data_IF_142832936057
#
_entry.id   IF_142832936057
#
_cell.length_a   1.000
_cell.length_b   1.000
_cell.length_c   1.000
_cell.angle_alpha   90.00
_cell.angle_beta   90.00
_cell.angle_gamma   90.00
#
_symmetry.space_group_name_H-M   'P 1'
#
loop_
_entity.id
_entity.type
_entity.pdbx_description
1 polymer ?
#
# COMPACT_ATOMS: atom_id res chain seq x y z
N UNK A 1 15.13 -9.45 20.21
CA UNK A 1 14.66 -8.51 20.24
C UNK A 1 13.19 -8.47 20.13
N UNK A 2 12.34 -7.85 20.73
CA UNK A 2 10.99 -7.72 20.96
C UNK A 2 10.21 -7.35 19.99
N UNK A 3 8.91 -8.54 19.39
CA UNK A 3 7.97 -7.71 18.47
C UNK A 3 6.53 -7.22 19.72
N UNK A 4 6.19 -6.68 18.94
CA UNK A 4 4.85 -5.46 19.57
C UNK A 4 3.30 -5.47 18.90
N UNK A 5 2.51 -5.10 18.85
CA UNK A 5 2.08 -5.99 20.69
C UNK A 5 2.68 -7.12 20.99
N UNK A 6 2.64 -7.17 21.91
CA UNK A 6 2.77 -9.11 22.49
C UNK A 6 1.92 -9.48 22.48
N UNK A 7 1.94 -11.14 22.32
CA UNK A 7 1.11 -12.18 21.87
C UNK A 7 -0.38 -11.73 23.01
N UNK A 8 -0.38 -11.57 23.97
CA UNK A 8 -1.69 -11.20 24.76
C UNK A 8 -1.60 -9.95 24.34
N UNK A 9 -1.82 -9.02 24.35
CA UNK A 9 -2.20 -7.71 23.57
C UNK A 9 -2.33 -7.96 21.99
N UNK A 10 -1.69 -8.49 21.44
CA UNK A 10 -2.56 -9.04 19.98
C UNK A 10 -3.77 -9.62 20.19
N UNK A 11 -4.07 -10.85 20.77
CA UNK A 11 -5.17 -11.19 21.15
C UNK A 11 -6.20 -10.43 21.58
N UNK A 12 -5.88 -9.34 22.68
CA UNK A 12 -6.58 -8.60 22.87
C UNK A 12 -7.45 -7.49 21.36
N UNK A 13 -6.62 -7.24 20.73
CA UNK A 13 -6.29 -6.03 20.03
C UNK A 13 -7.43 -6.70 18.68
N UNK A 14 -7.34 -8.32 18.46
CA UNK A 14 -7.44 -8.70 17.40
C UNK A 14 -9.07 -9.04 17.43
N UNK A 15 -9.43 -9.10 19.06
CA UNK A 15 -11.18 -8.95 19.24
C UNK A 15 -11.73 -8.08 18.37
N UNK A 16 -11.06 -7.00 18.15
CA UNK A 16 -11.74 -5.42 17.15
C UNK A 16 -12.54 -6.10 15.85
N UNK A 17 -12.11 -7.60 15.30
CA UNK A 17 -12.24 -7.36 14.17
C UNK A 17 -11.21 -6.88 12.93
N UNK A 18 -10.34 -5.78 13.35
CA UNK A 18 -10.27 -5.14 12.63
C UNK A 18 -8.36 -5.97 12.37
N UNK A 19 -7.35 -5.24 10.94
CA UNK A 19 -6.35 -6.22 11.37
C UNK A 19 -5.29 -4.91 12.34
N UNK A 20 -4.20 -6.30 12.62
CA UNK A 20 -3.37 -5.43 13.98
C UNK A 20 -2.06 -5.16 13.84
N UNK A 21 -1.60 -4.18 13.45
CA UNK A 21 -0.37 -4.22 13.14
C UNK A 21 0.76 -4.86 13.82
N UNK A 22 1.69 -5.96 13.65
CA UNK A 22 2.81 -6.30 14.44
C UNK A 22 4.08 -5.95 13.90
N UNK A 23 4.72 -5.06 14.76
CA UNK A 23 6.42 -4.23 14.61
C UNK A 23 7.09 -4.52 15.50
N UNK A 24 8.41 -4.13 14.70
CA UNK A 24 9.70 -4.01 16.00
C UNK A 24 10.22 -2.72 15.40
N UNK A 25 10.64 -2.40 16.63
CA UNK A 25 12.02 -1.11 16.14
C UNK A 25 13.35 -1.69 16.06
N UNK A 26 14.31 -1.30 15.22
CA UNK A 26 15.36 -1.36 15.25
C UNK A 26 16.27 -0.46 15.57
N UNK A 27 17.50 -0.47 15.86
CA UNK A 27 18.82 0.66 15.72
C UNK A 27 19.32 0.75 14.22
N UNK A 28 19.06 1.49 13.48
CA UNK A 28 19.12 1.32 12.57
C UNK A 28 20.61 2.79 11.81
N UNK A 29 21.37 3.36 12.56
CA UNK A 29 22.14 4.22 12.46
C UNK A 29 23.05 4.41 11.37
N UNK A 30 22.92 2.93 10.76
CA UNK A 30 24.07 3.26 9.57
C UNK A 30 23.18 2.56 7.98
N UNK A 31 21.82 2.96 8.30
CA UNK A 31 20.94 2.66 7.18
C UNK A 31 20.44 3.71 6.60
N UNK A 32 20.65 4.49 5.64
CA UNK A 32 19.97 5.34 4.80
C UNK A 32 18.40 4.52 4.53
N UNK A 33 17.55 5.59 3.66
CA UNK A 33 16.05 5.32 3.18
C UNK A 33 17.05 3.81 2.11
N UNK A 34 17.49 4.26 1.14
CA UNK A 34 17.68 4.05 -0.31
C UNK A 34 18.50 2.19 0.23
N UNK A 35 19.80 2.60 0.99
CA UNK A 35 20.04 0.94 1.37
C UNK A 35 19.19 0.32 2.25
N UNK A 36 18.67 0.88 2.73
CA UNK A 36 17.33 -0.06 3.50
C UNK A 36 16.70 -0.32 2.07
N UNK A 37 16.46 0.34 1.25
CA UNK A 37 15.52 -0.52 0.57
C UNK A 37 16.07 -1.55 -0.31
N UNK A 38 17.21 -1.17 -0.68
CA UNK A 38 18.36 -2.12 -1.40
C UNK A 38 18.11 -3.18 -0.72
N UNK A 39 17.98 -3.52 0.47
CA UNK A 39 17.88 -4.59 1.66
C UNK A 39 16.71 -5.38 1.36
N UNK A 40 15.62 -5.07 1.35
CA UNK A 40 14.37 -5.30 1.32
C UNK A 40 13.86 -5.37 -0.12
N UNK A 41 13.94 -4.97 -0.88
CA UNK A 41 13.46 -4.92 -2.75
C UNK A 41 13.89 -6.08 -2.79
N UNK A 42 12.86 -7.01 -3.48
CA UNK A 42 12.98 -8.20 -4.02
C UNK A 42 12.88 -8.23 -5.46
N UNK A 43 12.75 -7.45 -6.51
CA UNK A 43 12.85 -6.65 -7.19
C UNK A 43 10.99 -7.25 -8.16
N UNK A 44 9.76 -7.49 -7.21
CA UNK A 44 8.85 -7.57 -7.69
C UNK A 44 8.10 -6.40 -7.40
N UNK A 45 7.54 -6.44 -6.13
CA UNK A 45 6.25 -5.35 -5.91
C UNK A 45 7.38 -3.92 -4.61
N UNK A 46 8.37 -3.48 -4.93
CA UNK A 46 8.65 -2.24 -3.72
C UNK A 46 8.56 -1.10 -4.46
N UNK A 47 8.63 -0.13 -2.75
CA UNK A 47 8.19 1.03 -3.30
C UNK A 47 9.33 1.74 -2.27
N UNK A 48 9.72 2.86 -2.49
CA UNK A 48 10.41 4.17 -1.86
C UNK A 48 9.64 5.34 -1.64
N UNK A 49 9.28 5.73 -0.47
CA UNK A 49 8.91 7.36 -0.49
C UNK A 49 9.75 8.14 0.32
N UNK A 50 10.28 9.06 0.03
CA UNK A 50 10.82 10.16 0.80
C UNK A 50 10.16 11.61 0.13
N UNK A 51 10.36 12.26 1.74
CA UNK A 51 9.61 13.98 1.76
C UNK A 51 10.93 14.52 1.36
N UNK A 52 10.96 15.45 0.84
CA UNK A 52 11.78 16.74 0.48
C UNK A 52 11.17 18.07 1.21
N UNK A 53 11.43 18.47 2.24
CA UNK A 53 11.00 19.92 2.25
C UNK A 53 11.36 21.24 1.88
N UNK A 54 11.63 21.89 0.86
CA UNK A 54 12.11 23.16 0.64
C UNK A 54 13.76 22.40 0.04
N UNK A 55 13.60 21.43 -0.79
CA UNK A 55 14.84 21.03 -1.41
C UNK A 55 15.66 20.36 -0.85
N UNK A 56 16.30 20.88 0.47
CA UNK A 56 17.50 20.48 1.32
C UNK A 56 16.96 19.80 2.48
N UNK A 57 15.68 19.84 2.80
CA UNK A 57 15.68 19.23 4.62
C UNK A 57 14.74 17.39 4.05
N UNK A 58 15.20 16.33 4.42
CA UNK A 58 14.51 15.23 4.19
C UNK A 58 13.79 16.08 5.49
N UNK A 59 12.56 14.83 5.03
CA UNK A 59 11.48 14.47 6.14
C UNK A 59 11.63 13.83 7.15
N UNK A 60 10.89 13.44 8.45
CA UNK A 60 11.08 12.95 9.62
C UNK A 60 11.17 11.49 8.95
N UNK A 61 10.56 10.77 8.15
CA UNK A 61 10.02 9.55 7.55
C UNK A 61 10.33 9.32 6.34
N UNK A 62 10.98 8.21 5.88
CA UNK A 62 11.06 7.62 4.96
C UNK A 62 10.10 6.45 4.80
N UNK A 63 9.44 6.47 3.75
CA UNK A 63 8.12 4.70 4.05
C UNK A 63 8.74 4.18 2.44
N UNK A 64 8.82 2.57 3.16
CA UNK A 64 9.44 1.80 2.28
C UNK A 64 8.20 0.54 2.63
N UNK A 65 7.83 -0.07 1.47
CA UNK A 65 7.09 -1.18 1.46
C UNK A 65 7.97 -1.85 0.67
N UNK A 66 7.27 -3.39 0.61
CA UNK A 66 7.71 -4.44 -0.50
C UNK A 66 6.65 -5.66 -0.10
N UNK A 67 6.20 -6.53 -0.79
CA UNK A 67 5.89 -7.70 -0.95
C UNK A 67 4.41 -7.64 0.04
N UNK A 68 3.52 -6.93 -1.30
CA UNK A 68 2.12 -6.82 -0.92
C UNK A 68 1.29 -8.39 -0.73
N UNK A 69 0.62 -7.95 0.34
CA UNK A 69 -0.61 -9.25 0.33
C UNK A 69 -1.31 -9.03 -1.08
N UNK A 70 -2.20 -8.16 -1.75
CA UNK A 70 -2.91 -7.92 -2.82
C UNK A 70 -2.64 -6.99 -3.48
N UNK A 71 -2.79 -7.24 -4.94
CA UNK A 71 -2.89 -6.06 -5.92
C UNK A 71 -3.85 -6.06 -7.00
N UNK A 72 -4.28 -4.80 -7.32
CA UNK A 72 -5.78 -4.28 -7.67
C UNK A 72 -4.94 -3.39 -8.96
N UNK A 73 -5.09 -3.86 -9.94
CA UNK A 73 -5.14 -3.24 -11.48
C UNK A 73 -6.28 -2.35 -11.90
N UNK A 74 -6.16 -1.53 -12.56
CA UNK A 74 -7.41 -1.00 -13.44
C UNK A 74 -7.03 -0.60 -14.64
N UNK A 75 -7.47 -0.68 -15.93
CA UNK A 75 -7.17 0.16 -17.12
C UNK A 75 -8.60 0.32 -17.83
N UNK A 76 -9.36 1.41 -18.04
CA UNK A 76 -10.57 1.60 -18.78
C UNK A 76 -11.50 0.78 -17.75
N UNK A 77 -12.42 -0.18 -17.85
CA UNK A 77 -12.98 -0.31 -17.59
C UNK A 77 -12.99 -1.89 -16.43
N UNK A 78 -11.44 -2.27 -17.06
CA UNK A 78 -11.20 -3.88 -16.67
C UNK A 78 -10.50 -3.38 -15.43
N UNK A 79 -11.00 -4.28 -14.34
CA UNK A 79 -10.13 -4.45 -13.07
C UNK A 79 -9.86 -5.81 -12.73
N UNK A 80 -8.88 -5.81 -12.28
CA UNK A 80 -8.08 -7.52 -11.74
C UNK A 80 -7.14 -7.29 -10.36
N UNK A 81 -7.61 -8.42 -9.92
CA UNK A 81 -7.35 -8.29 -8.45
C UNK A 81 -6.56 -9.74 -8.33
N UNK A 82 -5.51 -9.11 -7.74
CA UNK A 82 -4.82 -10.61 -7.67
C UNK A 82 -4.27 -10.68 -5.68
N UNK A 83 -4.30 -11.95 -4.96
CA UNK A 83 -3.48 -12.41 -3.94
C UNK A 83 -2.53 -12.91 -4.03
N UNK A 84 -1.57 -12.19 -3.73
CA UNK A 84 -0.22 -12.40 -4.02
C UNK A 84 0.30 -13.04 -3.15
N UNK A 85 -0.50 -13.46 -1.53
CA UNK A 85 -0.54 -14.20 -0.52
C UNK A 85 -0.40 -14.96 -0.43
N UNK A 86 -1.31 -15.74 -1.58
CA UNK A 86 -1.31 -17.21 -1.65
C UNK A 86 -1.29 -17.55 -3.41
N UNK A 87 0.14 -18.25 -3.35
CA UNK A 87 0.59 -18.57 -4.75
C UNK A 87 -0.45 -19.23 -5.38
N UNK A 88 -1.25 -19.81 -5.22
CA UNK A 88 -2.57 -21.19 -5.52
C UNK A 88 -3.54 -20.10 -5.35
N UNK A 89 -3.66 -18.82 -5.61
CA UNK A 89 -5.23 -17.90 -5.91
C UNK A 89 -5.09 -17.59 -7.40
N UNK A 90 -6.56 -17.58 -8.00
CA UNK A 90 -6.64 -17.10 -9.36
C UNK A 90 -6.54 -15.40 -9.14
N UNK A 91 -6.50 -14.80 -10.40
CA UNK A 91 -6.44 -13.53 -10.45
C UNK A 91 -8.13 -13.18 -10.82
N UNK A 92 -8.56 -12.27 -10.10
CA UNK A 92 -10.11 -12.34 -10.10
C UNK A 92 -10.11 -11.10 -11.40
N UNK A 93 -10.96 -10.71 -12.39
CA UNK A 93 -10.71 -10.23 -13.51
C UNK A 93 -12.02 -9.89 -14.06
N UNK A 94 -12.73 -8.36 -13.60
CA UNK A 94 -14.03 -8.08 -14.14
C UNK A 94 -14.60 -7.07 -14.61
N UNK A 95 -15.19 -6.75 -15.27
CA UNK A 95 -15.81 -5.18 -15.80
C UNK A 95 -16.84 -4.06 -14.77
N UNK A 96 -15.72 -3.15 -14.44
CA UNK A 96 -16.18 -2.34 -13.39
C UNK A 96 -16.18 -0.27 -14.61
N UNK A 97 -17.77 0.23 -14.21
CA UNK A 97 -17.53 1.16 -14.43
C UNK A 97 -16.92 2.19 -13.83
N UNK A 98 -16.68 1.88 -12.20
CA UNK A 98 -15.82 2.78 -11.57
C UNK A 98 -14.55 2.00 -10.86
N UNK A 99 -13.52 2.04 -11.25
CA UNK A 99 -12.43 1.32 -10.18
C UNK A 99 -12.25 1.89 -9.16
N UNK A 100 -12.17 2.92 -8.84
CA UNK A 100 -12.30 3.75 -7.64
C UNK A 100 -13.14 3.53 -6.17
N UNK A 101 -14.44 3.42 -6.79
CA UNK A 101 -15.40 2.37 -5.96
C UNK A 101 -14.84 0.88 -5.67
N UNK A 102 -14.27 -0.07 -6.32
CA UNK A 102 -13.60 -1.09 -6.41
C UNK A 102 -12.29 -0.93 -5.30
N UNK A 103 -11.26 0.14 -5.56
CA UNK A 103 -10.71 0.27 -4.77
C UNK A 103 -10.88 0.78 -3.07
N UNK A 104 -11.85 1.52 -3.30
CA UNK A 104 -12.08 2.10 -1.71
C UNK A 104 -13.02 0.93 -0.98
N UNK A 105 -13.85 -0.11 -1.76
CA UNK A 105 -14.39 -1.35 -1.08
C UNK A 105 -13.44 -2.04 -0.30
N UNK A 106 -12.56 -2.35 -1.02
CA UNK A 106 -11.07 -2.82 -0.77
C UNK A 106 -10.43 -2.61 0.26
N UNK A 107 -9.76 -1.36 0.02
CA UNK A 107 -9.58 -0.47 1.23
C UNK A 107 -10.27 -0.42 2.55
N UNK A 108 -11.75 -0.83 2.70
CA UNK A 108 -12.57 -0.43 3.54
C UNK A 108 -12.52 -1.70 4.20
N UNK A 109 -12.47 -3.35 3.57
CA UNK A 109 -12.42 -4.44 3.96
C UNK A 109 -10.64 -4.67 4.94
N UNK A 110 -9.68 -3.81 4.58
CA UNK A 110 -8.74 -4.19 4.95
C UNK A 110 -8.11 -3.08 6.00
N UNK A 111 -9.13 -2.34 6.92
CA UNK A 111 -8.88 -1.84 8.11
C UNK A 111 -8.12 -1.96 9.17
N UNK A 112 -6.80 -1.53 9.73
CA UNK A 112 -6.18 -1.81 10.56
C UNK A 112 -6.43 -0.76 12.22
N UNK A 113 -5.91 -1.28 13.00
CA UNK A 113 -6.48 -0.40 14.50
C UNK A 113 -4.80 0.54 14.11
N UNK A 114 -5.62 2.05 14.71
CA UNK A 114 -4.79 2.70 14.68
C UNK A 114 -3.69 2.51 16.09
N UNK A 115 -2.51 2.92 16.55
CA UNK A 115 -1.74 2.62 17.64
C UNK A 115 -0.52 3.83 17.33
N UNK A 116 -0.86 4.82 18.33
CA UNK A 116 -0.22 6.01 18.44
C UNK A 116 1.40 6.31 18.31
N UNK A 117 2.00 4.89 18.74
CA UNK A 117 3.46 4.76 18.72
C UNK A 117 3.53 4.65 17.27
N UNK A 118 3.06 4.52 16.55
CA UNK A 118 3.42 4.04 14.89
C UNK A 118 3.49 5.46 13.98
N UNK A 119 4.19 5.39 13.27
CA UNK A 119 4.70 6.66 11.95
C UNK A 119 3.23 7.01 11.49
N UNK A 120 2.81 7.96 11.12
CA UNK A 120 1.71 8.00 9.99
C UNK A 120 1.22 7.20 8.91
N UNK A 121 2.25 6.79 8.59
CA UNK A 121 1.94 5.27 7.84
C UNK A 121 2.86 3.94 7.74
N UNK A 122 1.98 3.22 8.63
CA UNK A 122 2.09 1.84 8.70
C UNK A 122 1.83 0.65 8.49
N UNK A 123 1.31 0.73 6.77
CA UNK A 123 0.41 -0.04 6.32
C UNK A 123 -0.97 0.26 5.39
N UNK A 124 -1.10 -0.06 4.55
CA UNK A 124 -2.44 0.37 3.73
C UNK A 124 -1.99 0.39 2.17
N UNK A 125 -2.66 0.55 1.26
CA UNK A 125 -2.63 1.15 -0.18
C UNK A 125 -1.67 1.58 -0.92
N UNK A 126 -0.55 1.11 -1.80
CA UNK A 126 0.35 2.15 -2.29
C UNK A 126 -0.02 1.59 -3.87
N UNK A 127 0.58 3.08 -4.71
CA UNK A 127 0.61 2.76 -6.05
C UNK A 127 0.54 4.11 -6.54
N UNK A 128 0.03 4.01 -7.78
CA UNK A 128 -0.10 5.25 -9.20
C UNK A 128 -1.48 5.42 -9.64
N UNK A 129 -2.29 6.59 -9.13
CA UNK A 129 -3.61 6.85 -10.14
C UNK A 129 -2.51 7.77 -11.53
N UNK A 130 -2.64 7.29 -13.11
CA UNK A 130 -2.42 7.70 -13.91
C UNK A 130 -3.49 9.12 -14.54
N UNK A 131 -3.08 9.65 -15.37
CA UNK A 131 -3.97 10.92 -15.68
C UNK A 131 -5.46 10.38 -15.88
N UNK A 132 -5.84 9.55 -16.86
CA UNK A 132 -7.30 9.01 -17.32
C UNK A 132 -7.87 8.79 -15.94
N UNK A 133 -7.25 8.64 -14.78
CA UNK A 133 -8.20 7.83 -13.65
C UNK A 133 -9.11 9.34 -13.08
N UNK A 134 -8.97 10.50 -13.67
CA UNK A 134 -9.88 11.74 -13.86
C UNK A 134 -11.20 11.34 -14.56
N UNK A 135 -11.45 10.72 -15.50
CA UNK A 135 -12.26 9.98 -16.62
C UNK A 135 -13.35 9.14 -15.83
N UNK A 136 -13.07 8.51 -14.69
CA UNK A 136 -13.82 7.74 -13.30
C UNK A 136 -14.58 9.05 -12.68
N UNK A 137 -14.24 9.76 -12.78
CA UNK A 137 -15.05 10.46 -11.99
C UNK A 137 -15.77 11.80 -12.65
N UNK A 138 -15.17 12.30 -14.51
CA UNK A 138 -15.86 13.72 -14.64
C UNK A 138 -15.71 12.73 -16.51
N UNK A 139 -16.47 13.25 -17.33
CA UNK A 139 -16.95 13.34 -18.51
C UNK A 139 -15.99 14.08 -18.96
N UNK A 140 -14.48 13.46 -19.89
CA UNK A 140 -13.97 14.40 -20.40
C UNK A 140 -13.86 13.58 -22.03
N UNK A 141 -14.83 14.72 -22.95
CA UNK A 141 -14.43 14.10 -24.58
C UNK A 141 -13.37 14.12 -25.08
N UNK A 142 -13.39 13.80 -26.10
CA UNK A 142 -11.56 13.60 -26.92
C UNK A 142 -10.87 13.31 -26.41
N UNK A 143 -10.38 11.97 -25.75
CA UNK A 143 -9.54 11.22 -24.95
C UNK A 143 -8.81 10.95 -26.75
N UNK A 144 -7.34 10.84 -26.10
CA UNK A 144 -6.34 10.55 -27.03
C UNK A 144 -6.38 9.06 -27.14
N UNK A 145 -5.59 8.71 -28.32
CA UNK A 145 -5.30 7.41 -28.39
C UNK A 145 -4.58 6.97 -27.10
N UNK A 146 -5.10 5.71 -26.36
CA UNK A 146 -4.38 5.18 -25.07
C UNK A 146 -2.69 4.35 -26.05
N UNK A 147 -1.87 5.16 -26.03
CA UNK A 147 -0.36 4.65 -26.12
C UNK A 147 0.08 3.72 -25.80
N UNK A 148 -0.27 3.00 -24.74
CA UNK A 148 0.07 2.00 -24.11
C UNK A 148 -0.41 0.18 -23.96
#
# INVERSE_FOLDING_TARGET
>A
MQYFPTNEEFQSLAESGKMVPVYRRLLSDSLTPVSAFQKLDDGENACLFESVIGGEKVGRYSFLAVDPFLQIRASGNQVTIENLGDPDSQVDSFESDNPLDDLRRLITRYQAIHLDELPPFAGGAIGYAGYDVVRYAEHLPDAPEDDR
#
